data_IF_088189630866
#
_entry.id   IF_088189630866
#
_cell.length_a   1.000
_cell.length_b   1.000
_cell.length_c   1.000
_cell.angle_alpha   90.00
_cell.angle_beta   90.00
_cell.angle_gamma   90.00
#
_symmetry.space_group_name_H-M   'P 1'
#
loop_
_entity.id
_entity.type
_entity.pdbx_description
1 polymer ?
#
# COMPACT_ATOMS: atom_id res chain seq x y z
N UNK A 1 -7.83 4.41 5.60
CA UNK A 1 -9.16 4.11 4.63
C UNK A 1 -9.53 2.73 4.59
N UNK A 2 -10.75 2.02 4.44
CA UNK A 2 -10.83 0.34 4.34
C UNK A 2 -10.53 -0.12 2.70
N UNK A 3 -10.30 1.03 1.98
CA UNK A 3 -10.54 0.84 0.41
C UNK A 3 -9.61 -0.88 0.11
N UNK A 4 -9.25 -1.47 -0.77
CA UNK A 4 -8.79 -2.73 -1.20
C UNK A 4 -6.89 -1.60 -1.82
N UNK A 5 -5.87 -2.58 -1.36
CA UNK A 5 -5.11 -1.86 -2.19
C UNK A 5 -5.17 -2.00 -3.43
N UNK A 6 -5.94 -2.97 -4.29
CA UNK A 6 -5.90 -2.60 -5.43
C UNK A 6 -6.31 -1.39 -5.81
N UNK A 7 -7.85 -0.58 -4.98
CA UNK A 7 -8.40 0.15 -5.46
C UNK A 7 -7.40 1.56 -5.26
N UNK A 8 -6.48 1.68 -4.25
CA UNK A 8 -5.60 2.41 -3.77
C UNK A 8 -4.86 2.29 -5.06
N UNK A 9 -4.04 1.09 -5.32
CA UNK A 9 -3.03 1.46 -6.72
C UNK A 9 -4.09 2.04 -7.96
N UNK A 10 -5.26 2.17 -8.23
CA UNK A 10 -5.34 1.98 -9.54
C UNK A 10 -6.08 3.88 -8.95
N UNK A 11 -6.46 4.59 -8.18
CA UNK A 11 -6.96 6.05 -7.35
C UNK A 11 -5.33 6.78 -7.89
N UNK A 12 -4.20 6.23 -7.41
CA UNK A 12 -2.94 6.70 -7.29
C UNK A 12 -2.58 6.76 -8.50
N UNK A 13 -3.46 6.13 -9.80
CA UNK A 13 -2.90 6.57 -11.63
C UNK A 13 -1.94 5.16 -12.01
N UNK A 14 -1.77 4.21 -11.06
CA UNK A 14 -0.92 2.92 -11.70
C UNK A 14 -2.30 2.11 -12.13
N UNK A 15 -1.85 1.81 -13.76
CA UNK A 15 -2.27 0.93 -14.28
C UNK A 15 -2.30 -0.73 -14.17
N UNK A 16 -1.46 -1.11 -12.68
CA UNK A 16 -1.06 -1.87 -12.74
C UNK A 16 -0.64 -1.97 -11.27
N UNK A 17 -1.36 -3.22 -10.39
CA UNK A 17 -0.77 -3.52 -9.29
C UNK A 17 0.80 -3.56 -8.47
N UNK A 18 1.55 -4.02 -9.67
CA UNK A 18 2.64 -4.99 -10.19
C UNK A 18 3.86 -3.69 -10.09
N UNK A 19 3.50 -2.92 -10.83
CA UNK A 19 4.16 -1.37 -10.55
C UNK A 19 4.13 -0.59 -9.49
N UNK A 20 2.54 -0.65 -8.86
CA UNK A 20 2.49 0.45 -8.06
C UNK A 20 3.65 -0.30 -6.40
N UNK A 21 3.07 -1.85 -6.27
CA UNK A 21 3.99 -2.31 -5.17
C UNK A 21 5.19 -2.29 -5.47
N UNK A 22 6.20 -2.30 -6.20
CA UNK A 22 7.68 -2.02 -6.85
C UNK A 22 8.42 -0.74 -6.56
N UNK A 23 7.39 0.14 -6.56
CA UNK A 23 7.76 1.79 -7.17
C UNK A 23 7.51 2.05 -4.82
N UNK A 24 6.18 1.19 -4.36
CA UNK A 24 6.21 1.61 -3.46
C UNK A 24 7.05 1.13 -2.45
N UNK A 25 7.03 0.29 -2.42
CA UNK A 25 8.61 -0.48 -1.80
C UNK A 25 9.87 -0.10 -2.22
N UNK A 26 10.42 0.57 -3.55
CA UNK A 26 11.29 0.86 -3.44
C UNK A 26 11.10 2.41 -2.98
N UNK A 27 10.61 3.19 -2.59
CA UNK A 27 10.30 4.73 -2.07
C UNK A 27 10.05 4.33 -0.51
N UNK A 28 9.17 3.42 0.26
CA UNK A 28 9.25 3.40 1.65
C UNK A 28 10.19 1.59 2.01
N UNK A 29 10.69 1.31 1.48
CA UNK A 29 11.34 0.10 1.69
C UNK A 29 10.82 -1.28 2.47
N UNK A 30 8.97 -0.41 2.51
CA UNK A 30 8.10 -2.07 2.98
C UNK A 30 7.26 -2.23 1.86
N UNK A 31 6.25 -3.04 1.80
CA UNK A 31 5.10 -3.48 0.66
C UNK A 31 4.07 -2.87 1.43
N UNK A 32 3.32 -2.45 0.24
CA UNK A 32 1.73 -1.61 0.82
C UNK A 32 1.38 -2.40 1.82
N UNK A 33 0.95 -3.72 1.70
CA UNK A 33 0.24 -4.51 2.51
C UNK A 33 0.59 -5.00 4.11
N UNK A 34 2.43 -4.85 4.14
CA UNK A 34 2.53 -4.74 5.44
C UNK A 34 2.80 -3.06 6.28
N UNK A 35 2.63 -2.34 5.24
CA UNK A 35 2.59 -0.84 5.74
C UNK A 35 1.51 -0.48 6.60
N UNK A 36 0.28 -1.30 5.62
CA UNK A 36 -1.60 -1.25 5.96
C UNK A 36 -1.47 -1.71 7.14
N UNK A 37 -0.42 -3.24 7.72
CA UNK A 37 -0.97 -3.49 9.10
C UNK A 37 0.03 -3.29 9.97
N UNK A 38 1.19 -2.26 9.87
CA UNK A 38 1.48 -1.63 10.67
C UNK A 38 0.94 -0.56 11.42
N UNK A 39 0.41 0.22 10.44
CA UNK A 39 -0.38 1.18 10.97
C UNK A 39 -1.57 0.98 11.89
N UNK A 40 -2.37 -0.60 11.15
CA UNK A 40 -3.55 -0.52 12.15
C UNK A 40 -3.33 -1.29 13.49
N UNK A 41 -1.85 -1.75 13.63
CA UNK A 41 -1.54 -2.53 14.70
C UNK A 41 -1.13 -1.33 15.94
N UNK A 42 -0.61 -0.11 15.20
CA UNK A 42 -0.08 0.73 15.75
C UNK A 42 -0.97 1.74 16.50
N UNK A 43 -2.41 1.87 15.76
CA UNK A 43 -3.66 2.54 16.05
C UNK A 43 -4.62 1.71 16.89
N UNK A 44 -4.31 0.48 17.05
CA UNK A 44 -4.46 -0.77 18.26
C UNK A 44 -3.89 -0.77 19.60
N UNK A 45 -2.71 -0.64 19.64
CA UNK A 45 -2.08 -0.44 20.61
C UNK A 45 -2.20 0.95 21.24
#
# INVERSE_FOLDING_TARGET
TSDSITNICLDSGFESQRTFNRVFKERYKISPSDYRSTYVKEMLS
#
